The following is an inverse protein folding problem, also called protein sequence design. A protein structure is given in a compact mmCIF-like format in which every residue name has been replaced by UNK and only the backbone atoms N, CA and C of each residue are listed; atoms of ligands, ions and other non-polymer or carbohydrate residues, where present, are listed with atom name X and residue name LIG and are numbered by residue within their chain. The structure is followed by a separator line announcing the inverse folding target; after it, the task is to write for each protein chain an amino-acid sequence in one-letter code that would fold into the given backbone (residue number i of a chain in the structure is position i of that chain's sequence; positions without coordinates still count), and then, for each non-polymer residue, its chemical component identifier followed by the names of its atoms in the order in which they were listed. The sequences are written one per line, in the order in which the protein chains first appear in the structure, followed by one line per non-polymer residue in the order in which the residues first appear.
data_IF_960190336058
#
_entry.id   IF_960190336058
#
_cell.length_a   1.000
_cell.length_b   1.000
_cell.length_c   1.000
_cell.angle_alpha   90.00
_cell.angle_beta   90.00
_cell.angle_gamma   90.00
#
_symmetry.space_group_name_H-M   'P 1'
#
loop_
_entity.id
_entity.type
_entity.pdbx_description
1 polymer ?
#
# COMPACT_ATOMS: atom_id res chain seq x y z
N UNK A 1 -7.60 27.58 -0.54
CA UNK A 1 -9.02 26.44 -1.25
C UNK A 1 -8.55 25.57 -1.09
N UNK A 2 -7.41 24.92 -2.68
CA UNK A 2 -6.98 23.65 -2.79
C UNK A 2 -6.36 23.29 -1.42
N UNK A 3 -5.28 24.12 -0.93
CA UNK A 3 -4.75 23.32 0.05
C UNK A 3 -5.52 23.22 1.31
N UNK A 4 -6.51 24.52 1.37
CA UNK A 4 -7.55 23.92 2.74
C UNK A 4 -8.28 22.75 2.70
N UNK A 5 -8.81 22.65 1.59
CA UNK A 5 -9.75 21.27 1.17
C UNK A 5 -9.04 20.45 1.53
N UNK A 6 -7.60 19.78 0.87
CA UNK A 6 -6.59 18.92 1.29
C UNK A 6 -6.03 18.79 2.98
N UNK A 7 -5.96 19.95 3.95
CA UNK A 7 -5.94 19.82 5.11
C UNK A 7 -6.80 19.59 5.75
N UNK A 8 -8.14 20.01 5.43
CA UNK A 8 -9.58 18.91 6.14
C UNK A 8 -9.70 17.75 5.77
N UNK A 9 -9.53 17.55 4.78
CA UNK A 9 -9.48 16.15 4.39
C UNK A 9 -8.40 14.91 5.11
N UNK A 10 -6.92 15.37 5.33
CA UNK A 10 -6.50 14.90 6.22
C UNK A 10 -6.33 15.08 7.39
N UNK A 11 -7.24 15.98 8.29
CA UNK A 11 -7.50 16.04 9.59
C UNK A 11 -8.81 15.33 9.91
N UNK A 12 -9.70 15.14 9.69
CA UNK A 12 -10.73 14.04 9.36
C UNK A 12 -9.65 12.57 9.35
N UNK A 13 -9.45 12.34 8.46
CA UNK A 13 -8.63 10.99 8.36
C UNK A 13 -7.83 10.61 9.23
N UNK A 14 -6.98 11.37 9.74
CA UNK A 14 -6.05 11.66 11.15
C UNK A 14 -7.34 11.21 12.56
N UNK A 15 -8.10 11.76 12.83
CA UNK A 15 -9.17 11.47 13.83
C UNK A 15 -9.72 10.06 13.70
N UNK A 16 -10.23 9.84 12.51
CA UNK A 16 -10.26 8.15 11.75
C UNK A 16 -9.78 6.95 12.07
N UNK A 17 -8.12 7.38 11.97
CA UNK A 17 -6.83 6.36 12.39
C UNK A 17 -6.81 6.63 13.56
N UNK A 18 -7.36 7.81 14.62
CA UNK A 18 -7.35 7.42 15.80
C UNK A 18 -5.75 8.69 16.51
N UNK A 19 -5.44 9.00 15.53
CA UNK A 19 -4.63 10.42 16.29
C UNK A 19 -5.16 11.25 17.32
N UNK A 20 -4.25 11.54 18.46
CA UNK A 20 -4.59 12.14 19.55
C UNK A 20 -3.86 13.57 19.76
N UNK A 21 -2.45 13.48 18.54
CA UNK A 21 -1.74 14.47 18.98
C UNK A 21 -2.23 16.25 18.80
N UNK A 22 -1.04 17.35 18.28
CA UNK A 22 -1.75 18.80 18.88
C UNK A 22 -1.75 18.77 17.51
N UNK A 23 -1.81 18.21 16.44
CA UNK A 23 -1.74 19.34 14.88
C UNK A 23 -3.36 18.82 14.41
N UNK A 24 -4.26 18.34 15.49
CA UNK A 24 -5.96 18.61 15.38
C UNK A 24 -6.50 19.85 15.75
N UNK A 25 -5.52 20.40 16.97
CA UNK A 25 -5.96 21.82 17.10
C UNK A 25 -6.00 22.95 15.92
N UNK A 26 -7.06 23.63 15.70
CA UNK A 26 -7.30 24.93 14.30
C UNK A 26 -5.86 25.53 14.06
N UNK A 27 -5.51 25.60 12.64
CA UNK A 27 -4.50 25.87 12.16
C UNK A 27 -3.05 25.50 12.72
N UNK A 28 -2.93 24.35 13.20
CA UNK A 28 -1.82 23.83 14.23
C UNK A 28 -1.17 22.47 12.21
N UNK A 29 -1.92 21.87 12.28
CA UNK A 29 -1.49 21.55 10.51
C UNK A 29 -0.81 22.42 9.37
N UNK A 30 -1.56 23.55 9.37
CA UNK A 30 -1.32 24.46 8.48
C UNK A 30 0.17 25.13 9.10
N UNK A 31 0.54 25.35 10.36
CA UNK A 31 1.63 26.08 10.72
C UNK A 31 3.23 24.69 10.23
N UNK A 32 2.69 23.65 11.09
CA UNK A 32 3.85 22.99 10.58
C UNK A 32 4.00 22.06 9.32
N UNK A 33 2.69 21.86 8.86
CA UNK A 33 3.59 21.48 6.77
C UNK A 33 3.94 22.73 6.47
N UNK A 34 3.67 23.97 7.02
CA UNK A 34 4.39 25.04 6.05
C UNK A 34 5.90 24.95 6.37
N UNK A 35 6.10 24.97 7.97
CA UNK A 35 7.50 24.22 8.09
C UNK A 35 8.74 23.36 7.45
N UNK A 36 7.60 22.06 7.09
CA UNK A 36 7.72 21.02 6.67
C UNK A 36 8.88 20.48 7.62
N UNK A 37 10.01 19.92 6.72
CA UNK A 37 11.21 19.11 7.27
C UNK A 37 11.69 19.50 8.21
N UNK A 38 11.47 21.08 8.37
CA UNK A 38 12.24 22.02 9.84
C UNK A 38 11.16 22.12 10.44
N UNK A 39 9.67 21.69 10.94
CA UNK A 39 8.73 21.48 11.70
C UNK A 39 8.91 20.17 12.85
N UNK A 40 9.53 20.34 14.05
CA UNK A 40 9.48 18.87 14.87
C UNK A 40 8.15 18.54 14.90
N UNK A 41 6.95 19.43 14.58
CA UNK A 41 5.43 18.83 14.99
C UNK A 41 5.28 18.13 13.68
N UNK A 42 5.70 18.53 12.54
CA UNK A 42 5.55 18.15 11.25
C UNK A 42 6.28 16.51 11.37
N UNK A 43 7.55 16.33 11.52
CA UNK A 43 8.31 15.07 11.27
C UNK A 43 7.72 14.27 12.90
N UNK A 44 7.13 14.43 13.46
CA UNK A 44 6.19 13.60 14.49
C UNK A 44 5.25 13.50 14.10
N UNK A 45 4.65 13.93 13.53
CA UNK A 45 3.49 13.27 12.36
C UNK A 45 3.66 12.20 11.72
N UNK A 46 4.32 12.58 10.46
CA UNK A 46 5.42 11.52 9.20
C UNK A 46 5.50 10.59 10.78
N UNK A 47 6.54 9.88 11.57
CA UNK A 47 7.12 9.31 12.30
C UNK A 47 6.22 8.93 12.74
N UNK A 48 5.01 9.23 13.67
CA UNK A 48 3.82 8.31 14.30
C UNK A 48 3.29 7.65 12.86
N UNK A 49 2.58 8.02 11.63
CA UNK A 49 2.24 7.47 10.39
C UNK A 49 3.06 6.13 10.33
N UNK A 50 4.20 5.99 9.83
CA UNK A 50 5.34 5.35 9.92
C UNK A 50 4.96 4.26 11.02
N UNK A 51 5.33 4.67 11.77
CA UNK A 51 5.23 3.53 13.36
C UNK A 51 4.05 2.64 13.12
N UNK A 52 2.64 3.20 12.38
CA UNK A 52 1.57 2.40 12.32
C UNK A 52 1.53 1.44 11.52
N UNK A 53 1.81 2.43 10.08
CA UNK A 53 2.29 1.55 9.09
C UNK A 53 3.02 0.12 9.30
N UNK A 54 4.10 0.38 9.99
CA UNK A 54 5.11 -0.78 10.49
C UNK A 54 4.38 -1.76 11.53
N UNK A 55 2.99 -1.54 11.69
CA UNK A 55 2.28 -2.70 12.63
C UNK A 55 1.89 -4.10 10.90
N UNK A 56 1.76 -3.18 10.14
CA UNK A 56 0.88 -4.08 8.99
C UNK A 56 1.36 -4.25 7.71
N UNK A 57 3.04 -3.48 7.79
CA UNK A 57 3.63 -3.28 6.17
C UNK A 57 5.05 -3.89 7.42
N UNK A 58 6.16 -4.67 6.42
CA UNK A 58 7.00 -5.30 7.21
C UNK A 58 8.33 -4.35 6.71
N UNK A 59 8.31 -3.12 7.03
CA UNK A 59 8.85 -1.92 6.61
C UNK A 59 10.43 -1.99 7.22
N UNK A 60 12.08 -1.99 6.38
CA UNK A 60 12.95 -1.88 6.56
C UNK A 60 13.33 -0.31 6.76
N UNK A 61 12.90 0.89 6.16
CA UNK A 61 13.03 2.38 6.29
C UNK A 61 12.70 2.65 7.28
N UNK A 62 13.31 3.73 8.46
CA UNK A 62 12.79 3.84 9.85
C UNK A 62 12.54 5.61 9.55
N UNK A 63 11.76 6.23 10.47
CA UNK A 63 11.50 7.54 10.02
C UNK A 63 11.53 8.22 11.68
N UNK A 64 12.40 8.99 12.23
CA UNK A 64 12.47 9.55 13.14
C UNK A 64 11.84 10.88 13.32
N UNK A 65 11.26 11.55 14.44
CA UNK A 65 11.46 12.91 14.67
C UNK A 65 12.08 13.67 15.19
N UNK A 66 11.96 14.55 14.56
CA UNK A 66 13.20 15.64 14.63
C UNK A 66 12.98 16.61 15.72
N UNK A 67 14.03 17.20 16.06
CA UNK A 67 13.83 17.95 17.24
C UNK A 67 14.52 19.25 17.16
N UNK A 68 15.04 19.36 16.23
CA UNK A 68 15.64 20.85 15.62
C UNK A 68 15.60 20.83 14.27
N UNK A 69 15.41 22.15 14.27
CA UNK A 69 16.04 21.50 11.95
C UNK A 69 16.72 21.52 11.59
N UNK A 70 18.04 21.16 11.98
CA UNK A 70 19.18 21.07 12.41
C UNK A 70 18.95 19.48 11.73
N UNK A 71 18.12 18.51 11.78
CA UNK A 71 17.68 17.26 11.69
C UNK A 71 17.43 17.22 10.29
N UNK A 72 16.62 18.08 9.29
CA UNK A 72 15.94 18.16 8.50
C UNK A 72 16.33 17.03 7.49
N UNK A 73 17.72 17.60 7.26
CA UNK A 73 18.55 16.95 5.81
C UNK A 73 18.22 15.27 6.31
N UNK A 74 18.38 14.59 7.70
CA UNK A 74 18.72 13.19 7.65
C UNK A 74 17.10 12.46 7.52
N UNK A 75 16.06 13.63 8.37
CA UNK A 75 14.47 13.08 8.22
C UNK A 75 14.11 12.79 6.44
N UNK A 76 14.96 13.75 5.67
CA UNK A 76 14.46 13.96 4.32
C UNK A 76 15.43 12.32 3.51
N UNK A 77 16.28 11.94 4.31
CA UNK A 77 17.09 10.96 3.78
C UNK A 77 15.90 9.87 4.37
N UNK A 78 15.73 9.44 5.38
CA UNK A 78 14.82 8.38 5.94
C UNK A 78 13.88 8.60 5.08
N UNK A 79 13.04 9.79 5.17
CA UNK A 79 11.76 9.75 3.90
C UNK A 79 11.92 9.19 2.60
N UNK A 80 13.08 9.49 2.42
CA UNK A 80 12.95 9.23 0.63
C UNK A 80 13.62 7.37 0.48
N UNK A 81 14.05 6.87 1.57
CA UNK A 81 14.32 5.50 1.91
C UNK A 81 12.93 5.27 1.83
N UNK A 82 12.15 5.64 2.87
CA UNK A 82 10.62 5.00 2.68
C UNK A 82 9.72 4.92 1.73
N UNK A 83 9.80 6.23 1.14
CA UNK A 83 8.95 6.32 -0.07
C UNK A 83 9.56 5.75 -1.30
N UNK A 84 10.72 4.91 -1.45
CA UNK A 84 11.45 3.88 -2.68
C UNK A 84 10.88 2.38 -2.44
N UNK A 85 11.13 2.17 -1.20
CA UNK A 85 10.53 0.97 -0.20
C UNK A 85 8.91 0.77 -0.72
N UNK A 86 7.77 1.85 -0.32
CA UNK A 86 6.44 2.01 -0.56
C UNK A 86 6.00 2.35 -1.92
N UNK A 87 7.15 1.97 -2.90
CA UNK A 87 7.26 2.55 -4.33
C UNK A 87 6.29 3.60 -4.68
N UNK A 88 6.50 4.93 -3.92
CA UNK A 88 6.02 5.67 -4.12
C UNK A 88 5.55 6.61 -5.12
N UNK A 89 4.33 6.60 -6.40
CA UNK A 89 4.37 7.11 -7.39
C UNK A 89 4.34 8.96 -7.55
N UNK A 90 4.39 9.34 -6.68
CA UNK A 90 4.39 10.73 -6.40
C UNK A 90 5.95 11.20 -6.67
N UNK A 91 6.06 11.40 -8.18
CA UNK A 91 7.59 11.70 -8.99
C UNK A 91 7.90 13.15 -8.48
N UNK A 92 6.95 14.24 -7.82
CA UNK A 92 7.15 15.10 -6.94
C UNK A 92 8.24 14.70 -5.44
N UNK A 93 7.82 13.54 -5.30
CA UNK A 93 8.04 13.10 -3.81
C UNK A 93 9.70 12.61 -3.57
N UNK A 94 9.63 11.80 -5.13
CA UNK A 94 10.78 10.87 -5.36
C UNK A 94 11.99 11.19 -6.61
N UNK A 95 11.60 12.14 -6.93
CA UNK A 95 13.03 12.97 -7.37
C UNK A 95 13.25 14.05 -7.21
N UNK A 96 14.09 14.49 -8.11
CA UNK A 96 15.08 15.99 -7.97
C UNK A 96 16.20 15.69 -6.17
N UNK A 97 16.53 16.70 -5.85
CA UNK A 97 17.01 17.37 -4.51
C UNK A 97 16.20 16.77 -3.44
N UNK A 98 16.86 15.59 -2.61
CA UNK A 98 16.28 14.47 -1.58
C UNK A 98 16.27 16.21 -0.33
N UNK A 99 16.66 17.00 -0.06
CA UNK A 99 16.80 17.66 0.87
C UNK A 99 15.80 18.97 0.77
N UNK A 100 15.43 19.25 -0.75
CA UNK A 100 14.50 20.31 -0.67
C UNK A 100 12.71 19.95 -1.05
N UNK A 101 12.53 18.57 -1.09
CA UNK A 101 11.47 17.97 -1.48
C UNK A 101 9.95 18.39 -0.38
N UNK A 102 10.73 18.31 1.01
CA UNK A 102 9.70 18.67 1.98
C UNK A 102 9.41 20.34 2.10
N UNK A 103 10.60 20.88 1.58
CA UNK A 103 10.22 22.62 2.47
C UNK A 103 8.90 23.61 1.62
N UNK A 104 8.15 23.04 1.46
CA UNK A 104 6.57 23.86 0.58
C UNK A 104 5.71 22.84 0.85
N UNK A 105 5.08 23.47 1.76
CA UNK A 105 3.48 22.99 2.45
C UNK A 105 2.83 22.30 1.35
N UNK A 106 2.67 22.18 -0.11
CA UNK A 106 1.97 21.26 -1.20
C UNK A 106 2.68 19.70 -1.35
N UNK A 107 3.62 20.01 -1.28
CA UNK A 107 4.63 18.28 -0.82
C UNK A 107 4.48 18.02 0.72
N UNK A 108 4.64 18.91 1.57
CA UNK A 108 4.21 18.14 2.98
C UNK A 108 2.71 17.59 3.23
N UNK A 109 1.86 18.27 2.60
CA UNK A 109 0.05 17.65 3.00
C UNK A 109 0.41 16.33 1.51
N UNK A 110 1.00 16.25 0.73
CA UNK A 110 0.86 15.25 -0.28
C UNK A 110 1.25 14.02 -0.07
N UNK A 111 2.51 14.28 1.13
CA UNK A 111 3.14 13.25 1.76
C UNK A 111 2.47 12.94 2.77
N UNK A 112 1.51 13.52 3.98
CA UNK A 112 0.75 13.15 4.44
C UNK A 112 -0.65 12.40 3.81
N UNK A 113 -0.96 13.16 2.92
CA UNK A 113 -2.02 11.85 2.14
C UNK A 113 -1.97 10.81 1.93
N UNK A 114 -0.49 10.50 1.10
CA UNK A 114 0.10 9.57 0.80
C UNK A 114 0.48 8.59 2.08
N UNK A 115 0.96 9.10 2.63
CA UNK A 115 1.15 7.54 4.21
C UNK A 115 -0.38 7.41 4.54
N UNK A 116 -1.19 8.89 4.94
CA UNK A 116 -2.47 8.04 5.95
C UNK A 116 -3.13 7.22 4.95
N UNK A 117 -3.40 7.45 3.40
CA UNK A 117 -4.14 6.20 2.46
C UNK A 117 -3.35 4.73 2.63
N UNK A 118 -1.79 4.93 2.72
CA UNK A 118 -1.32 3.74 2.61
C UNK A 118 -1.80 2.71 4.24
N UNK A 119 -2.18 3.57 4.93
CA UNK A 119 -2.20 3.03 5.81
C UNK A 119 -3.76 2.76 6.29
N UNK A 120 -4.42 3.45 5.82
CA UNK A 120 -5.87 3.04 5.77
C UNK A 120 -5.71 1.80 4.55
N UNK A 121 -5.34 1.74 3.34
CA UNK A 121 -5.55 0.90 3.06
C UNK A 121 -4.77 -0.82 3.76
N UNK A 122 -4.10 -0.09 4.33
CA UNK A 122 -3.12 -1.41 4.90
C UNK A 122 -3.89 -2.29 6.22
N UNK A 123 -4.83 -1.18 6.85
CA UNK A 123 -6.11 -1.47 7.77
C UNK A 123 -6.83 -2.12 7.21
N UNK A 124 -7.43 -1.78 5.95
CA UNK A 124 -8.72 -2.29 5.00
C UNK A 124 -8.21 -3.43 4.54
N UNK A 125 -6.66 -4.08 4.51
CA UNK A 125 -6.49 -5.32 3.72
C UNK A 125 -6.23 -6.31 4.87
N UNK A 126 -5.65 -5.40 6.30
CA UNK A 126 -5.38 -6.74 7.22
C UNK A 126 -7.15 -7.15 8.00
N UNK A 127 -8.36 -6.30 7.65
CA UNK A 127 -9.98 -6.64 8.56
C UNK A 127 -10.29 -7.86 7.29
N UNK A 128 -10.23 -7.66 6.07
CA UNK A 128 -10.43 -7.61 5.13
C UNK A 128 -9.73 -9.49 4.45
N UNK A 129 -8.44 -9.48 4.85
CA UNK A 129 -7.54 -10.90 4.66
C UNK A 129 -6.76 -10.75 5.75
N UNK A 130 -6.87 -10.75 6.62
CA UNK A 130 -6.44 -11.00 7.96
C UNK A 130 -5.33 -12.48 8.41
N UNK A 131 -4.25 -11.91 8.45
CA UNK A 131 -2.69 -12.70 7.99
C UNK A 131 -3.33 -14.19 8.54
N UNK A 132 -3.50 -15.37 7.69
CA UNK A 132 -3.79 -16.48 8.36
C UNK A 132 -3.08 -16.49 9.36
N UNK A 133 -3.13 -17.02 10.23
CA UNK A 133 -2.12 -17.58 10.89
C UNK A 133 -1.90 -18.67 10.45
N UNK A 134 0.02 -18.39 10.46
CA UNK A 134 0.23 -19.86 9.40
C UNK A 134 -0.19 -20.89 9.65
N UNK A 135 -1.05 -21.50 8.90
CA UNK A 135 -1.69 -23.16 9.51
C UNK A 135 -0.12 -23.43 8.92
N UNK A 136 0.66 -24.47 9.87
CA UNK A 136 1.60 -25.26 9.59
C UNK A 136 1.40 -26.61 8.47
N UNK A 137 1.28 -25.73 7.34
CA UNK A 137 0.53 -26.83 6.41
C UNK A 137 1.85 -27.04 5.50
N UNK A 138 2.81 -28.05 5.76
CA UNK A 138 3.47 -28.47 4.96
C UNK A 138 3.71 -27.63 3.29
N UNK A 139 3.66 -26.94 3.07
CA UNK A 139 3.72 -26.14 1.74
C UNK A 139 4.53 -24.92 1.31
N UNK A 140 5.11 -24.64 0.03
CA UNK A 140 5.01 -22.95 -0.33
C UNK A 140 4.21 -22.21 -0.37
N UNK A 141 4.38 -21.11 -0.52
CA UNK A 141 3.44 -19.71 -0.60
C UNK A 141 2.55 -20.48 -2.27
N UNK A 142 3.30 -20.63 -3.30
CA UNK A 142 2.34 -21.55 -4.20
C UNK A 142 1.72 -22.34 -4.38
N UNK A 143 2.05 -23.10 -3.00
CA UNK A 143 1.03 -24.61 -2.92
C UNK A 143 0.08 -24.14 -2.15
N UNK A 144 -0.02 -23.38 -1.52
CA UNK A 144 -1.28 -22.84 -0.55
C UNK A 144 -2.28 -22.05 -1.33
N UNK A 145 -1.68 -20.97 -2.52
CA UNK A 145 -2.45 -20.32 -3.19
C UNK A 145 -3.32 -21.52 -4.44
N UNK A 146 -2.44 -22.37 -5.01
CA UNK A 146 -2.93 -23.49 -6.52
C UNK A 146 -3.92 -24.48 -5.36
N UNK A 147 -3.85 -24.68 -4.23
CA UNK A 147 -4.47 -25.15 -2.93
C UNK A 147 -5.73 -24.73 -2.95
N UNK A 148 -5.88 -23.48 -2.76
CA UNK A 148 -6.70 -22.54 -2.44
C UNK A 148 -7.98 -22.50 -3.90
N UNK A 149 -7.58 -22.52 -4.84
CA UNK A 149 -8.07 -22.23 -6.29
C UNK A 149 -9.19 -23.23 -6.66
N UNK A 150 -8.15 -24.68 -6.46
CA UNK A 150 -8.69 -25.71 -6.13
C UNK A 150 -10.15 -26.02 -5.27
N UNK A 151 -9.71 -25.92 -4.13
CA UNK A 151 -10.61 -25.35 -3.11
C UNK A 151 -12.15 -24.60 -3.56
N UNK A 152 -11.96 -23.36 -3.94
CA UNK A 152 -12.44 -22.13 -4.22
C UNK A 152 -13.82 -23.00 -5.57
N UNK A 153 -12.99 -23.74 -6.46
CA UNK A 153 -13.09 -23.97 -7.95
C UNK A 153 -14.22 -26.11 -7.93
N UNK A 154 -14.11 -26.20 -6.10
CA UNK A 154 -14.64 -27.42 -6.29
C UNK A 154 -14.61 -28.76 -6.16
N UNK A 155 -12.72 -28.81 -6.44
CA UNK A 155 -12.01 -29.44 -7.29
C UNK A 155 -11.57 -30.57 -6.74
N UNK A 156 -11.63 -31.75 -6.55
CA UNK A 156 -11.36 -32.74 -5.65
C UNK A 156 -9.84 -32.51 -5.83
N UNK A 157 -9.05 -33.59 -4.74
CA UNK A 157 -7.35 -33.55 -4.60
C UNK A 157 -7.30 -34.25 -6.13
N UNK A 158 -6.43 -33.80 -6.86
CA UNK A 158 -5.30 -34.22 -7.74
C UNK A 158 -4.97 -35.46 -7.58
N UNK A 159 -4.91 -36.43 -8.60
CA UNK A 159 -4.53 -37.90 -8.40
C UNK A 159 -2.91 -37.14 -8.27
N UNK A 160 -2.30 -38.51 -7.77
CA UNK A 160 -0.72 -38.46 -7.35
C UNK A 160 0.42 -38.53 -8.50
N UNK A 161 -0.65 -38.60 -9.92
CA UNK A 161 0.65 -38.47 -10.90
C UNK A 161 0.86 -37.72 -11.76
N UNK A 162 -0.30 -36.53 -11.49
CA UNK A 162 -0.71 -35.39 -12.54
C UNK A 162 0.37 -34.77 -12.98
N UNK A 163 0.32 -34.46 -14.52
CA UNK A 163 1.11 -33.67 -14.86
C UNK A 163 0.71 -32.05 -14.45
N UNK A 164 1.94 -31.15 -14.60
CA UNK A 164 1.57 -29.43 -14.47
C UNK A 164 0.54 -29.30 -15.49
N UNK A 165 0.66 -29.44 -16.86
CA UNK A 165 -0.27 -29.27 -17.70
C UNK A 165 -1.37 -29.79 -17.86
N UNK A 166 -1.98 -31.06 -17.08
CA UNK A 166 -3.21 -31.60 -16.84
C UNK A 166 -3.67 -31.26 -15.57
N UNK A 167 -3.34 -30.44 -14.81
CA UNK A 167 -3.76 -29.93 -13.34
C UNK A 167 -4.06 -28.57 -13.74
N UNK A 168 -3.10 -27.58 -14.50
CA UNK A 168 -3.92 -26.39 -15.01
C UNK A 168 -4.77 -26.50 -16.39
N UNK A 169 -4.83 -27.25 -16.65
CA UNK A 169 -6.03 -27.91 -17.83
C UNK A 169 -6.99 -28.02 -16.92
N UNK A 170 -6.97 -28.66 -15.96
CA UNK A 170 -8.15 -29.09 -15.31
C UNK A 170 -9.02 -27.91 -14.42
N UNK A 171 -8.46 -26.86 -14.29
CA UNK A 171 -8.71 -25.91 -13.39
C UNK A 171 -9.35 -24.85 -14.27
N UNK A 172 -8.15 -24.47 -15.68
CA UNK A 172 -9.14 -23.90 -16.74
C UNK A 172 -10.60 -24.23 -17.16
N UNK A 173 -10.62 -25.93 -17.00
CA UNK A 173 -11.86 -26.76 -17.74
C UNK A 173 -12.89 -26.26 -15.74
N UNK A 174 -12.47 -26.27 -15.30
CA UNK A 174 -13.35 -26.15 -14.05
C UNK A 174 -13.76 -24.58 -14.09
N UNK A 175 -12.63 -23.87 -14.40
CA UNK A 175 -13.15 -22.27 -14.36
C UNK A 175 -14.38 -22.17 -15.14
N UNK A 176 -14.09 -22.38 -16.29
CA UNK A 176 -15.04 -22.27 -17.45
C UNK A 176 -16.51 -22.57 -17.26
N UNK A 177 -16.32 -24.12 -16.39
CA UNK A 177 -18.19 -24.78 -15.95
C UNK A 177 -18.37 -23.71 -15.08
N UNK A 178 -17.58 -23.58 -14.05
CA UNK A 178 -18.44 -22.37 -13.00
C UNK A 178 -18.84 -21.42 -13.62
N UNK A 179 -17.88 -20.47 -14.37
CA UNK A 179 -18.54 -18.96 -15.03
C UNK A 179 -19.78 -19.20 -16.04
N UNK A 180 -19.63 -20.67 -16.65
CA UNK A 180 -21.12 -20.73 -17.35
C UNK A 180 -22.13 -21.02 -16.30
N UNK A 181 -22.18 -21.35 -15.47
CA UNK A 181 -23.44 -21.28 -14.11
C UNK A 181 -23.43 -19.84 -13.66
N UNK A 182 -23.01 -18.76 -14.16
CA UNK A 182 -23.35 -17.30 -14.18
C UNK A 182 -23.87 -16.52 -15.07
N UNK A 183 -24.25 -15.98 -14.87
CA UNK A 183 -24.45 -14.81 -16.10
C UNK A 183 -23.70 -14.04 -16.63
N UNK A 184 -24.00 -13.73 -17.65
CA UNK A 184 -22.42 -13.16 -18.48
C UNK A 184 -22.17 -12.11 -18.83
N UNK A 185 -22.57 -11.09 -17.24
CA UNK A 185 -22.10 -10.01 -17.10
C UNK A 185 -21.51 -10.14 -15.32
N UNK A 186 -21.74 -11.54 -14.85
CA UNK A 186 -21.43 -11.55 -13.65
C UNK A 186 -20.14 -11.35 -13.54
N UNK A 187 -18.99 -11.25 -13.70
CA UNK A 187 -17.48 -10.80 -13.87
C UNK A 187 -17.40 -9.24 -14.35
N UNK A 188 -18.08 -8.56 -15.06
CA UNK A 188 -18.30 -7.33 -15.42
C UNK A 188 -17.38 -7.71 -17.05
N UNK A 189 -17.33 -6.14 -17.36
CA UNK A 189 -16.40 -5.83 -18.46
C UNK A 189 -14.79 -6.09 -18.13
N UNK A 190 -14.05 -7.07 -19.18
CA UNK A 190 -12.38 -6.86 -18.98
C UNK A 190 -11.82 -5.41 -18.67
N UNK A 191 -10.93 -5.53 -17.96
CA UNK A 191 -10.01 -4.11 -17.44
C UNK A 191 -9.54 -4.16 -18.79
N UNK A 192 -8.58 -4.88 -19.46
CA UNK A 192 -8.12 -5.10 -20.43
C UNK A 192 -7.94 -6.05 -21.31
N UNK A 193 -8.76 -5.19 -22.72
CA UNK A 193 -9.15 -6.21 -23.94
C UNK A 193 -8.17 -6.65 -25.36
N UNK A 194 -6.86 -6.21 -24.69
CA UNK A 194 -5.76 -6.79 -25.32
C UNK A 194 -4.91 -8.08 -24.85
N UNK A 195 -4.73 -8.46 -25.62
CA UNK A 195 -3.62 -9.91 -25.47
C UNK A 195 -2.19 -9.14 -25.30
N UNK A 196 -1.69 -9.61 -23.91
CA UNK A 196 -0.17 -9.50 -23.47
C UNK A 196 0.71 -10.82 -24.14
N UNK A 197 1.16 -9.67 -25.03
CA UNK A 197 1.99 -10.80 -25.63
C UNK A 197 3.62 -11.31 -24.88
N UNK A 198 4.11 -12.06 -25.00
CA UNK A 198 5.29 -11.95 -24.05
C UNK A 198 6.18 -11.02 -23.49
N UNK A 199 6.94 -9.96 -24.71
CA UNK A 199 7.67 -8.43 -23.67
C UNK A 199 6.64 -7.98 -22.73
N UNK A 200 5.38 -7.79 -22.72
CA UNK A 200 4.35 -7.27 -22.42
C UNK A 200 4.42 -8.18 -21.27
N UNK A 201 4.30 -9.17 -20.99
CA UNK A 201 4.35 -10.26 -19.87
C UNK A 201 5.70 -9.84 -18.86
N UNK A 202 7.07 -9.88 -19.44
CA UNK A 202 8.26 -9.38 -18.77
C UNK A 202 8.32 -8.77 -18.03
N UNK A 203 7.16 -7.21 -18.75
CA UNK A 203 7.50 -5.61 -17.82
C UNK A 203 6.28 -5.90 -16.75
N UNK A 204 5.17 -7.18 -16.62
CA UNK A 204 4.40 -7.19 -15.81
C UNK A 204 4.80 -8.17 -14.46
N UNK A 205 5.52 -8.88 -14.97
CA UNK A 205 5.80 -10.16 -13.95
C UNK A 205 7.18 -9.98 -13.03
N UNK A 206 8.06 -8.77 -13.52
CA UNK A 206 8.96 -7.91 -13.02
C UNK A 206 8.32 -6.56 -12.36
#
# INVERSE_FOLDING_TARGET
MELELMENDILESLEDLGYKGPLLEDGALTLASSGGANSPEYTKLCAWLVSELRLFCKLEENVQATNSPSEADEFQLEISGLLGEMNCPYTTLTSGDVTKRLLNQKNCLLLLTYLISELEAARMLYVNAPPKKAQEGTGSEVFQELKGICIALGMSKPPANITMFQFFSGIEKKLKETLAKVPSNHVGKPLLSKPLGPVHWVRICL
#
